data_IF_766403539345
#
_entry.id   IF_766403539345
#
_cell.length_a   1.000
_cell.length_b   1.000
_cell.length_c   1.000
_cell.angle_alpha   90.00
_cell.angle_beta   90.00
_cell.angle_gamma   90.00
#
_symmetry.space_group_name_H-M   'P 1'
#
loop_
_entity.id
_entity.type
_entity.pdbx_description
1 polymer ?
#
# COMPACT_ATOMS: atom_id res chain seq x y z
N UNK A 1 41.85 3.50 10.58
CA UNK A 1 40.97 2.30 10.08
C UNK A 1 39.52 2.49 9.58
N UNK A 2 39.26 2.34 9.00
CA UNK A 2 37.46 2.27 8.50
C UNK A 2 37.12 1.09 8.50
N UNK A 3 36.38 0.52 10.35
CA UNK A 3 35.34 -0.29 9.87
C UNK A 3 33.84 -0.01 8.82
N UNK A 4 33.81 -1.14 8.14
CA UNK A 4 32.97 -1.35 7.07
C UNK A 4 32.01 -1.79 7.48
N UNK A 5 30.87 -1.17 8.36
CA UNK A 5 30.01 -1.89 9.06
C UNK A 5 28.82 -2.83 7.93
N UNK A 6 29.10 -4.12 8.17
CA UNK A 6 28.10 -4.70 7.08
C UNK A 6 27.12 -4.83 8.22
N UNK A 7 25.82 -4.27 7.64
CA UNK A 7 24.35 -4.19 7.87
C UNK A 7 24.13 -5.91 7.68
N UNK A 8 23.96 -6.47 9.34
CA UNK A 8 23.25 -7.67 9.34
C UNK A 8 21.94 -7.89 9.42
N UNK A 9 21.57 -7.01 8.86
CA UNK A 9 19.97 -7.19 8.79
C UNK A 9 19.51 -6.00 7.67
N UNK A 10 18.48 -6.13 7.48
CA UNK A 10 17.83 -5.04 6.46
C UNK A 10 16.39 -4.35 7.34
N UNK A 11 16.10 -2.93 7.06
CA UNK A 11 15.23 -2.20 7.56
C UNK A 11 14.92 -0.93 6.87
N UNK A 12 13.16 -0.39 6.87
CA UNK A 12 12.97 0.85 6.19
C UNK A 12 13.60 1.84 7.43
N UNK A 13 14.11 2.69 6.91
CA UNK A 13 13.93 4.11 7.74
C UNK A 13 13.42 5.01 7.15
N UNK A 14 12.74 6.21 7.67
CA UNK A 14 12.15 7.56 7.50
C UNK A 14 12.84 8.39 7.99
N UNK A 15 13.26 9.57 8.20
CA UNK A 15 13.70 10.95 8.52
C UNK A 15 12.83 11.82 7.41
N UNK A 16 11.72 11.99 8.12
CA UNK A 16 10.65 12.77 7.76
C UNK A 16 11.01 14.46 9.02
N UNK A 17 11.88 15.11 8.37
CA UNK A 17 12.27 16.43 9.15
C UNK A 17 10.93 17.02 8.94
N UNK A 18 10.05 17.05 7.57
CA UNK A 18 9.07 17.84 7.66
C UNK A 18 8.11 17.32 9.02
N UNK A 19 7.55 16.38 9.45
CA UNK A 19 6.87 16.18 10.48
C UNK A 19 7.60 15.87 11.41
N UNK A 20 8.20 15.93 11.48
CA UNK A 20 9.51 15.98 12.97
C UNK A 20 9.21 14.91 13.73
N UNK A 21 9.52 13.85 13.25
CA UNK A 21 9.29 12.43 13.05
C UNK A 21 10.38 11.12 12.61
N UNK A 22 11.09 10.06 13.23
CA UNK A 22 11.74 9.54 12.90
C UNK A 22 11.20 8.39 12.73
N UNK A 23 11.03 7.49 11.73
CA UNK A 23 10.32 5.83 11.85
C UNK A 23 11.04 4.64 11.20
N UNK A 24 11.03 3.92 11.99
CA UNK A 24 11.73 2.73 11.44
C UNK A 24 10.63 1.36 11.88
N UNK A 25 10.95 0.34 10.36
CA UNK A 25 10.94 -0.80 10.52
C UNK A 25 11.56 -1.87 11.79
N UNK A 26 10.52 -2.97 12.12
CA UNK A 26 11.66 -3.84 12.71
C UNK A 26 12.17 -4.06 11.64
N UNK A 27 13.81 -4.80 12.56
CA UNK A 27 14.56 -5.77 11.94
C UNK A 27 14.32 -6.87 10.89
N UNK A 28 14.42 -7.17 10.17
CA UNK A 28 14.54 -8.37 9.26
C UNK A 28 15.94 -8.53 8.94
N UNK A 29 15.81 -10.36 8.08
CA UNK A 29 17.34 -11.03 7.57
C UNK A 29 17.95 -9.94 6.62
N UNK A 30 18.53 -10.17 6.66
CA UNK A 30 19.74 -9.68 5.50
C UNK A 30 19.49 -9.89 4.16
N UNK A 31 19.10 -9.71 3.48
CA UNK A 31 18.31 -9.98 1.82
C UNK A 31 16.75 -10.32 1.59
N UNK A 32 15.95 -9.73 2.52
CA UNK A 32 14.43 -9.91 2.81
C UNK A 32 14.30 -8.78 1.91
N UNK A 33 14.58 -7.81 2.00
CA UNK A 33 14.47 -6.03 1.06
C UNK A 33 15.24 -5.80 -0.16
N UNK A 34 14.70 -6.02 -1.57
CA UNK A 34 15.33 -5.51 -2.54
C UNK A 34 14.75 -4.41 -3.12
N UNK A 35 15.47 -3.25 -3.59
CA UNK A 35 15.31 -1.92 -4.35
C UNK A 35 15.36 -2.63 -5.52
N UNK A 36 14.33 -1.94 -6.35
CA UNK A 36 14.56 -2.18 -8.34
C UNK A 36 14.30 -0.94 -8.96
N UNK A 37 14.85 -1.00 -9.43
CA UNK A 37 14.47 0.31 -10.72
C UNK A 37 13.71 -0.38 -12.08
N UNK A 38 13.03 -0.26 -12.70
CA UNK A 38 12.76 -1.06 -13.90
C UNK A 38 12.05 0.37 -14.81
N UNK A 39 11.80 -0.13 -15.88
CA UNK A 39 10.69 0.73 -16.99
C UNK A 39 9.55 0.13 -17.62
N UNK A 40 8.77 0.63 -17.98
CA UNK A 40 7.19 0.29 -18.25
C UNK A 40 7.48 0.27 -20.11
N UNK A 41 6.62 -0.36 -20.87
CA UNK A 41 6.80 -0.61 -22.22
C UNK A 41 7.00 0.39 -23.01
N UNK A 42 6.10 2.02 -22.38
CA UNK A 42 6.35 2.83 -22.88
C UNK A 42 7.80 3.79 -22.60
N UNK A 43 8.55 3.18 -22.20
CA UNK A 43 10.03 3.58 -21.24
C UNK A 43 10.07 4.80 -20.02
N UNK A 44 9.24 4.67 -19.19
CA UNK A 44 8.31 5.49 -18.53
C UNK A 44 9.35 4.71 -16.86
N UNK A 45 10.06 4.64 -16.16
CA UNK A 45 11.33 4.69 -14.94
C UNK A 45 10.45 4.68 -14.19
N UNK A 46 9.97 3.65 -12.86
CA UNK A 46 9.49 3.28 -11.84
C UNK A 46 10.56 2.50 -11.06
N UNK A 47 10.01 2.46 -9.75
CA UNK A 47 11.55 1.92 -8.51
C UNK A 47 10.02 1.18 -7.59
N UNK A 48 10.85 0.48 -7.28
CA UNK A 48 9.92 -0.67 -6.09
C UNK A 48 10.83 -1.29 -5.39
N UNK A 49 9.80 -2.04 -4.33
CA UNK A 49 11.01 -2.89 -3.22
C UNK A 49 10.04 -4.31 -3.43
N UNK A 50 10.92 -5.17 -3.36
CA UNK A 50 10.61 -6.69 -2.92
C UNK A 50 10.80 -6.72 -1.97
N UNK A 51 9.54 -7.57 -1.24
CA UNK A 51 10.03 -7.81 0.27
C UNK A 51 9.50 -9.21 0.45
N UNK A 52 10.29 -10.49 0.83
CA UNK A 52 10.05 -11.34 0.85
C UNK A 52 9.20 -11.60 2.12
N UNK A 53 8.31 -12.27 2.98
CA UNK A 53 7.53 -12.68 3.88
C UNK A 53 5.93 -11.46 3.65
N UNK A 54 4.57 -12.28 4.11
CA UNK A 54 3.44 -11.43 3.92
C UNK A 54 3.98 -10.44 5.01
N UNK A 55 4.44 -10.81 6.31
CA UNK A 55 4.38 -10.15 7.55
C UNK A 55 5.56 -8.87 7.19
N UNK A 56 6.72 -9.32 6.74
CA UNK A 56 7.54 -8.25 6.72
C UNK A 56 7.11 -7.11 5.45
N UNK A 57 6.50 -7.63 4.09
CA UNK A 57 5.75 -6.30 3.47
C UNK A 57 4.82 -5.56 4.15
N UNK A 58 3.88 -6.17 4.72
CA UNK A 58 2.95 -5.55 5.36
C UNK A 58 3.74 -4.38 6.64
N UNK A 59 4.52 -4.57 7.03
CA UNK A 59 5.39 -4.09 8.36
C UNK A 59 6.27 -2.70 7.35
N UNK A 60 7.08 -3.30 6.35
CA UNK A 60 7.37 -1.92 5.39
C UNK A 60 6.25 -1.32 4.67
N UNK A 61 5.18 -1.62 4.35
CA UNK A 61 4.06 -0.68 4.23
C UNK A 61 3.49 0.30 4.95
N UNK A 62 3.34 -0.54 6.33
CA UNK A 62 2.68 0.46 7.28
C UNK A 62 3.76 1.45 7.83
N UNK A 63 5.09 1.29 7.83
CA UNK A 63 6.24 1.92 8.31
C UNK A 63 5.92 3.40 6.89
N UNK A 64 6.02 2.97 6.16
CA UNK A 64 6.08 3.96 4.84
C UNK A 64 4.90 4.95 5.25
N UNK A 65 3.69 4.37 5.16
CA UNK A 65 2.55 4.82 5.29
C UNK A 65 2.37 5.96 6.66
N UNK A 66 3.00 5.40 7.53
CA UNK A 66 2.82 6.57 8.66
C UNK A 66 3.97 7.19 8.50
N UNK A 67 4.89 6.93 7.83
CA UNK A 67 6.24 8.02 8.17
C UNK A 67 6.21 8.84 6.65
N UNK A 68 5.31 9.08 5.63
CA UNK A 68 5.78 9.62 4.67
C UNK A 68 4.42 10.55 4.29
N UNK A 69 3.83 11.64 3.20
CA UNK A 69 2.57 12.26 2.95
C UNK A 69 2.35 11.48 1.34
N UNK A 70 2.80 10.87 0.75
CA UNK A 70 2.77 10.18 -0.39
C UNK A 70 1.92 8.70 -0.20
N UNK A 71 1.36 8.46 -1.18
CA UNK A 71 0.78 7.06 -1.53
C UNK A 71 1.56 6.10 -1.80
N UNK A 72 1.22 5.01 -1.11
CA UNK A 72 2.40 4.03 -1.16
C UNK A 72 1.40 2.78 -1.02
N UNK A 73 1.82 1.71 -2.18
CA UNK A 73 0.75 0.10 -2.05
C UNK A 73 1.59 -0.67 -2.24
N UNK A 74 1.07 -1.68 -1.49
CA UNK A 74 1.55 -2.77 -1.03
C UNK A 74 1.27 -4.15 -2.14
N UNK A 75 1.36 -4.80 -3.08
CA UNK A 75 1.39 -5.67 -3.92
C UNK A 75 1.50 -7.25 -2.92
N UNK A 76 0.86 -7.89 -3.02
CA UNK A 76 1.50 -9.74 -2.30
C UNK A 76 0.58 -10.59 -3.04
N UNK A 77 1.72 -11.06 -4.20
CA UNK A 77 1.83 -12.37 -4.92
C UNK A 77 2.42 -13.40 -4.23
N UNK A 78 1.90 -14.48 -4.87
CA UNK A 78 2.85 -16.12 -4.55
C UNK A 78 1.81 -16.81 -3.60
N UNK A 79 2.58 -17.32 -2.90
CA UNK A 79 2.16 -18.15 -1.75
C UNK A 79 1.94 -16.77 -0.84
N UNK A 80 1.32 -17.51 0.37
CA UNK A 80 0.87 -17.06 1.59
C UNK A 80 2.49 -16.75 3.09
N UNK A 81 2.06 -15.73 3.28
CA UNK A 81 2.86 -15.83 4.61
C UNK A 81 4.18 -16.16 4.65
N UNK A 82 5.38 -16.71 5.07
CA UNK A 82 7.03 -16.27 4.55
C UNK A 82 7.22 -16.19 3.70
N UNK A 83 7.02 -16.96 2.46
CA UNK A 83 7.52 -17.02 1.44
C UNK A 83 6.51 -16.35 0.63
N UNK A 84 5.71 -15.65 1.07
CA UNK A 84 4.98 -14.27 0.04
C UNK A 84 5.55 -13.48 -1.08
N UNK A 85 5.47 -13.24 -1.54
CA UNK A 85 6.53 -11.30 -2.35
C UNK A 85 5.40 -10.76 -2.15
N UNK A 86 6.21 -9.62 -2.17
CA UNK A 86 5.82 -8.56 -1.43
C UNK A 86 6.33 -7.19 -2.40
N UNK A 87 5.43 -6.71 -3.05
CA UNK A 87 6.04 -5.21 -3.74
C UNK A 87 5.44 -4.20 -3.76
N UNK A 88 6.60 -3.17 -3.18
CA UNK A 88 6.17 -2.04 -2.57
C UNK A 88 6.26 -0.88 -3.18
N UNK A 89 5.33 -0.01 -4.10
CA UNK A 89 5.59 0.66 -4.94
C UNK A 89 4.67 2.41 -4.31
N UNK A 90 5.59 3.15 -4.92
CA UNK A 90 4.55 4.56 -4.96
C UNK A 90 4.86 5.68 -6.51
N UNK A 91 3.63 6.11 -6.61
CA UNK A 91 4.12 7.29 -7.70
C UNK A 91 5.33 8.68 -7.12
N UNK A 92 5.08 8.52 -6.22
CA UNK A 92 5.69 10.02 -5.77
C UNK A 92 4.42 11.03 -5.83
N UNK A 93 3.39 10.47 -6.09
CA UNK A 93 2.05 11.69 -6.19
C UNK A 93 1.42 11.70 -4.70
N UNK A 94 0.09 12.93 -4.50
CA UNK A 94 -0.24 12.44 -3.56
C UNK A 94 -1.26 11.15 -3.44
N UNK A 95 -2.04 11.48 -4.50
CA UNK A 95 -3.38 10.49 -5.42
C UNK A 95 -3.66 10.04 -6.47
N UNK A 96 -2.19 9.52 -6.58
CA UNK A 96 -2.04 8.69 -8.06
C UNK A 96 -1.26 7.60 -7.78
N UNK A 97 -1.39 6.34 -8.41
CA UNK A 97 -0.39 5.22 -8.10
C UNK A 97 0.15 4.55 -9.49
N UNK A 98 0.29 5.44 -10.31
CA UNK A 98 0.70 4.91 -11.60
C UNK A 98 1.67 3.58 -11.96
N UNK A 99 2.68 3.44 -10.65
CA UNK A 99 3.83 2.13 -10.90
C UNK A 99 2.60 0.93 -10.21
N UNK A 100 1.94 0.86 -9.77
CA UNK A 100 1.50 -0.29 -9.10
C UNK A 100 0.95 -0.82 -10.23
N UNK A 101 -0.04 -0.74 -11.17
CA UNK A 101 0.07 -1.12 -12.95
C UNK A 101 0.97 -1.90 -13.69
N UNK A 102 2.38 -1.27 -13.35
CA UNK A 102 3.22 -1.58 -14.18
C UNK A 102 3.61 -2.92 -13.64
N UNK A 103 3.69 -2.98 -12.03
CA UNK A 103 4.31 -3.91 -11.22
C UNK A 103 3.66 -5.18 -11.52
N UNK A 104 2.32 -4.91 -11.53
CA UNK A 104 1.03 -6.04 -11.38
C UNK A 104 0.99 -6.55 -12.82
N UNK A 105 1.54 -6.22 -13.81
CA UNK A 105 1.57 -6.41 -15.59
C UNK A 105 2.87 -6.90 -15.82
N UNK A 106 4.44 -6.40 -15.45
CA UNK A 106 5.31 -6.50 -16.28
C UNK A 106 6.55 -7.39 -14.95
N UNK A 107 6.22 -7.12 -13.82
CA UNK A 107 7.15 -8.10 -12.56
C UNK A 107 5.85 -9.39 -11.91
N UNK A 108 4.82 -9.12 -11.37
CA UNK A 108 4.51 -10.00 -10.86
C UNK A 108 3.72 -11.15 -12.49
N UNK A 109 3.20 -10.25 -13.38
CA UNK A 109 2.42 -10.73 -14.42
C UNK A 109 1.16 -11.83 -14.15
N UNK A 110 0.58 -12.17 -15.25
CA UNK A 110 -0.55 -13.03 -15.24
C UNK A 110 -0.64 -14.07 -14.23
N UNK A 111 0.09 -14.90 -14.41
CA UNK A 111 0.39 -16.25 -13.76
C UNK A 111 1.15 -15.72 -12.85
N UNK A 112 1.67 -14.87 -12.15
CA UNK A 112 1.92 -14.41 -11.04
C UNK A 112 1.19 -14.07 -9.66
N UNK A 113 0.58 -15.14 -9.66
CA UNK A 113 -0.65 -15.28 -8.60
C UNK A 113 -0.88 -13.67 -7.41
N UNK A 114 -1.16 -12.55 -8.28
CA UNK A 114 -1.76 -11.48 -7.25
C UNK A 114 -2.74 -12.21 -6.43
N UNK A 115 -2.49 -11.88 -4.98
CA UNK A 115 -3.58 -12.05 -4.08
C UNK A 115 -4.07 -10.55 -3.70
N UNK A 116 -3.32 -9.50 -3.17
CA UNK A 116 -3.71 -8.23 -2.72
C UNK A 116 -2.97 -7.10 -3.72
N UNK A 117 -4.06 -5.63 -3.28
CA UNK A 117 -3.92 -4.57 -3.76
C UNK A 117 -3.91 -3.89 -2.60
N UNK A 118 -3.07 -3.15 -1.53
CA UNK A 118 -3.42 -2.31 -0.41
C UNK A 118 -3.15 -1.02 -0.84
N UNK A 119 -3.83 0.27 -0.51
CA UNK A 119 -2.68 1.62 -0.90
C UNK A 119 -3.28 2.36 0.19
N UNK A 120 -2.34 3.42 0.61
CA UNK A 120 -2.93 4.28 1.83
C UNK A 120 -3.27 5.73 1.05
N UNK A 121 -4.22 6.11 1.88
CA UNK A 121 -4.76 7.68 1.49
C UNK A 121 -3.73 8.66 2.33
N UNK A 122 -3.19 9.41 2.14
CA UNK A 122 -2.92 10.25 2.93
C UNK A 122 -3.76 11.29 3.62
N UNK A 123 -4.33 11.68 2.70
CA UNK A 123 -6.32 12.10 3.48
C UNK A 123 -6.77 11.47 4.52
N UNK A 124 -5.88 10.15 4.81
CA UNK A 124 -6.69 9.64 5.82
C UNK A 124 -7.98 8.65 5.44
N UNK A 125 -8.86 9.29 4.18
CA UNK A 125 -10.18 8.80 4.20
C UNK A 125 -9.83 7.49 3.52
N UNK A 126 -10.31 6.80 3.72
CA UNK A 126 -10.91 5.23 3.77
C UNK A 126 -12.03 4.69 2.57
N UNK A 127 -12.04 5.81 1.65
CA UNK A 127 -13.27 5.33 0.36
C UNK A 127 -12.68 5.40 -1.01
N UNK A 128 -12.91 4.34 -1.33
CA UNK A 128 -12.08 4.66 -3.12
C UNK A 128 -12.78 5.64 -3.97
N UNK A 129 -11.60 6.43 -4.38
CA UNK A 129 -12.28 7.18 -5.74
C UNK A 129 -12.34 6.23 -6.60
N UNK A 130 -12.76 7.16 -7.59
CA UNK A 130 -13.07 6.42 -8.77
C UNK A 130 -11.77 5.64 -9.50
N UNK A 131 -10.65 6.38 -9.36
CA UNK A 131 -9.92 5.78 -10.16
C UNK A 131 -9.09 4.59 -9.22
N UNK A 132 -9.44 4.21 -8.19
CA UNK A 132 -9.57 3.07 -7.17
C UNK A 132 -9.94 2.00 -7.94
N UNK A 133 -11.52 2.52 -8.13
CA UNK A 133 -12.40 1.36 -8.86
C UNK A 133 -12.47 1.07 -10.08
N UNK A 134 -11.93 2.06 -10.91
CA UNK A 134 -10.97 1.58 -12.68
C UNK A 134 -9.83 0.77 -12.36
N UNK A 135 -8.95 0.70 -11.53
CA UNK A 135 -7.90 -0.25 -11.08
C UNK A 135 -8.15 -1.29 -11.09
N UNK A 136 -9.31 -1.52 -9.76
CA UNK A 136 -9.88 -2.70 -9.61
C UNK A 136 -10.64 -3.40 -10.83
N UNK A 137 -11.02 -2.88 -11.43
CA UNK A 137 -11.69 -3.31 -12.33
C UNK A 137 -11.17 -3.46 -13.55
N UNK A 138 -10.04 -3.01 -13.99
CA UNK A 138 -8.58 -3.24 -14.90
C UNK A 138 -8.52 -4.52 -14.21
N UNK A 139 -7.91 -4.78 -13.50
CA UNK A 139 -6.97 -5.73 -12.39
C UNK A 139 -7.62 -6.69 -12.59
N UNK A 140 -8.90 -7.00 -12.48
CA UNK A 140 -10.00 -8.45 -12.03
C UNK A 140 -10.32 -8.63 -13.48
N UNK A 141 -10.39 -7.97 -14.54
CA UNK A 141 -10.99 -8.43 -15.99
C UNK A 141 -9.28 -9.02 -16.45
N UNK A 142 -8.35 -8.64 -16.29
CA UNK A 142 -6.89 -9.38 -16.82
C UNK A 142 -6.48 -10.33 -16.05
N UNK A 143 -6.97 -10.74 -14.86
CA UNK A 143 -6.32 -11.62 -14.02
C UNK A 143 -7.13 -12.87 -13.67
N UNK A 144 -7.05 -14.32 -13.62
CA UNK A 144 -7.89 -15.38 -12.81
C UNK A 144 -7.45 -15.09 -11.29
N UNK A 145 -8.70 -15.38 -10.57
CA UNK A 145 -8.91 -15.33 -9.07
C UNK A 145 -9.67 -14.38 -8.55
N UNK A 146 -9.51 -14.53 -7.35
CA UNK A 146 -10.34 -13.41 -5.99
C UNK A 146 -9.33 -12.44 -6.01
N UNK A 147 -9.16 -11.53 -6.44
CA UNK A 147 -7.84 -10.33 -5.85
C UNK A 147 -8.55 -9.49 -4.50
N UNK A 148 -8.48 -9.26 -3.42
CA UNK A 148 -8.34 -8.32 -2.70
C UNK A 148 -8.11 -6.90 -2.75
N UNK A 149 -8.87 -5.95 -3.06
CA UNK A 149 -8.18 -4.25 -2.80
C UNK A 149 -8.47 -3.80 -1.39
N UNK A 150 -7.99 -3.14 -0.78
CA UNK A 150 -8.19 -1.94 0.62
C UNK A 150 -7.43 -1.25 0.57
N UNK A 151 -8.29 -0.08 0.76
CA UNK A 151 -7.30 1.01 1.62
C UNK A 151 -7.41 1.23 2.87
N UNK A 152 -5.83 1.88 3.26
CA UNK A 152 -5.48 1.60 4.66
C UNK A 152 -5.04 3.36 4.92
N UNK A 153 -5.53 3.42 6.33
CA UNK A 153 -5.36 4.55 6.85
C UNK A 153 -4.16 4.25 8.37
N UNK A 154 -2.62 5.07 8.32
CA UNK A 154 -2.01 4.98 9.78
C UNK A 154 -2.59 5.80 10.78
N UNK A 155 -3.67 6.61 10.54
CA UNK A 155 -4.63 7.12 11.51
C UNK A 155 -6.23 6.09 11.45
N UNK A 156 -6.20 5.61 12.69
CA UNK A 156 -7.06 5.35 12.94
C UNK A 156 -8.56 5.91 12.47
N UNK A 157 -9.17 5.38 12.12
CA UNK A 157 -10.61 5.75 12.04
C UNK A 157 -11.92 4.91 13.07
N UNK A 158 -12.43 5.92 13.92
CA UNK A 158 -12.70 5.46 14.91
C UNK A 158 -14.21 4.62 14.54
N UNK A 159 -14.94 4.45 13.25
CA UNK A 159 -15.89 3.90 12.76
C UNK A 159 -14.98 2.43 12.02
N UNK A 160 -14.07 2.21 11.29
CA UNK A 160 -14.13 2.04 10.12
C UNK A 160 -12.17 1.35 10.94
N UNK A 161 -11.53 1.56 11.75
CA UNK A 161 -10.58 0.94 11.62
C UNK A 161 -9.91 1.39 10.93
N UNK A 162 -8.27 1.21 10.69
CA UNK A 162 -7.78 1.40 9.45
C UNK A 162 -7.79 0.51 8.11
N UNK A 163 -8.71 -0.31 7.71
CA UNK A 163 -8.69 -0.51 6.30
C UNK A 163 -10.16 -0.85 6.24
N UNK A 164 -10.18 -0.60 4.81
CA UNK A 164 -11.50 -0.84 3.98
C UNK A 164 -11.01 -1.63 2.84
N UNK A 165 -11.85 -2.28 2.69
CA UNK A 165 -12.11 -3.45 1.49
C UNK A 165 -13.02 -2.67 0.64
N UNK A 166 -12.89 -2.67 -0.91
CA UNK A 166 -13.29 -2.60 -2.11
C UNK A 166 -12.96 -3.61 -2.96
N UNK A 167 -14.13 -3.24 -3.98
CA UNK A 167 -13.75 -4.32 -5.63
C UNK A 167 -14.55 -3.25 -6.89
N UNK A 168 -14.40 -3.93 -7.25
CA UNK A 168 -15.16 -3.12 -8.93
C UNK A 168 -16.88 -3.03 -9.00
N UNK A 169 -17.07 -3.22 -7.94
CA UNK A 169 -18.75 -2.53 -7.88
C UNK A 169 -19.17 -1.70 -7.08
N UNK A 170 -17.78 -1.39 -5.53
CA UNK A 170 -17.75 -0.64 -4.81
C UNK A 170 -18.06 1.02 -5.45
N UNK A 171 -19.46 1.63 -4.42
CA UNK A 171 -19.91 2.52 -5.40
C UNK A 171 -18.83 3.65 -4.97
N UNK A 172 -18.30 4.84 -5.58
CA UNK A 172 -17.90 5.69 -4.56
C UNK A 172 -18.53 6.49 -4.19
N UNK A 173 -17.90 7.21 -3.14
CA UNK A 173 -18.55 8.00 -2.60
C UNK A 173 -18.16 9.16 -2.08
N UNK A 174 -18.61 10.47 -2.00
CA UNK A 174 -17.45 11.91 -2.67
C UNK A 174 -16.93 11.88 -1.38
N UNK A 175 -15.94 12.78 -0.41
CA UNK A 175 -15.41 12.95 0.54
C UNK A 175 -16.53 13.56 1.36
N UNK A 176 -17.09 14.89 0.67
CA UNK A 176 -18.43 14.88 1.85
C UNK A 176 -19.46 14.10 2.69
N UNK A 177 -19.56 13.23 1.76
CA UNK A 177 -20.81 12.28 2.08
C UNK A 177 -20.21 11.27 2.75
N UNK A 178 -18.54 10.88 2.89
CA UNK A 178 -17.94 9.90 3.67
C UNK A 178 -17.73 10.68 5.33
N UNK A 179 -17.60 11.95 5.44
CA UNK A 179 -17.29 12.76 6.28
C UNK A 179 -19.15 12.74 7.04
N UNK A 180 -19.71 12.67 6.09
CA UNK A 180 -20.68 13.39 7.25
C UNK A 180 -21.11 11.50 7.80
N UNK A 181 -21.27 10.83 6.53
CA UNK A 181 -21.57 9.31 7.44
C UNK A 181 -20.74 9.17 8.51
N UNK A 182 -19.57 9.40 8.50
CA UNK A 182 -18.40 8.91 10.20
C UNK A 182 -19.19 9.67 11.02
N UNK A 183 -19.56 10.81 10.50
CA UNK A 183 -19.99 11.67 11.56
C UNK A 183 -21.13 11.61 12.79
N UNK A 184 -22.43 11.30 11.56
CA UNK A 184 -23.08 10.45 12.25
C UNK A 184 -23.46 8.92 13.23
N UNK A 185 -22.11 8.31 12.67
CA UNK A 185 -21.88 6.70 13.20
C UNK A 185 -21.13 7.52 14.50
N UNK A 186 -20.79 8.52 14.55
CA UNK A 186 -19.99 8.63 15.95
C UNK A 186 -20.74 8.97 16.23
N UNK A 187 -21.98 9.85 16.07
CA UNK A 187 -22.79 10.02 17.41
C UNK A 187 -23.29 9.20 17.88
N UNK A 188 -24.13 8.19 16.82
CA UNK A 188 -24.56 6.82 16.86
C UNK A 188 -23.88 6.25 17.93
N UNK A 189 -22.77 6.01 18.25
CA UNK A 189 -22.05 5.24 19.29
C UNK A 189 -21.98 6.25 20.33
N UNK A 190 -21.90 6.96 20.28
CA UNK A 190 -22.09 8.48 21.80
C UNK A 190 -23.02 8.02 22.43
N UNK A 191 -24.37 7.83 21.53
CA UNK A 191 -26.07 8.21 22.18
C UNK A 191 -26.21 9.52 22.09
N UNK A 192 -26.05 10.26 20.84
CA UNK A 192 -26.40 11.64 20.72
C UNK A 192 -27.33 11.31 19.88
N UNK A 193 -28.29 10.09 19.09
CA UNK A 193 -28.88 9.77 17.92
C UNK A 193 -29.37 8.39 18.36
#
# INVERSE_FOLDING_TARGET
MVNKIAYEYDKIEIDNSDKLGYYESRTMELGTISYHEAYNKKGDRYNYLEIKGDSNGREAFETLAKGTSVEFSLMQAGEEGDNGRNYISTSHSKDDNASSIDIINEVIGVDGGLRSHTHNHPSTMLSPSVQDIRFAKDVEEKRPGKIKFSIYSSVPNPVLGNEVQYDSKTKPIEASEYLFNNLMEIDRKLGNL
#
